data_IF_663517303270
#
_entry.id   IF_663517303270
#
_cell.length_a   1.000
_cell.length_b   1.000
_cell.length_c   1.000
_cell.angle_alpha   90.00
_cell.angle_beta   90.00
_cell.angle_gamma   90.00
#
_symmetry.space_group_name_H-M   'P 1'
#
loop_
_entity.id
_entity.type
_entity.pdbx_description
1 polymer ?
#
# COMPACT_ATOMS: atom_id res chain seq x y z
N UNK A 1 -18.36 -5.32 4.38
CA UNK A 1 -17.38 -3.50 3.93
C UNK A 1 -15.95 -3.81 4.58
N UNK A 2 -15.70 -4.11 5.36
CA UNK A 2 -14.25 -3.97 6.06
C UNK A 2 -13.37 -5.34 5.25
N UNK A 3 -13.31 -6.44 5.20
CA UNK A 3 -12.68 -7.05 3.72
C UNK A 3 -12.57 -6.18 2.66
N UNK A 4 -13.78 -5.20 2.12
CA UNK A 4 -13.24 -5.02 1.31
C UNK A 4 -12.08 -3.84 1.42
N UNK A 5 -11.69 -3.30 2.33
CA UNK A 5 -10.77 -2.36 2.85
C UNK A 5 -9.29 -3.11 2.47
N UNK A 6 -9.60 -4.31 2.62
CA UNK A 6 -8.14 -5.11 1.80
C UNK A 6 -7.66 -4.17 0.50
N UNK A 7 -8.16 -3.94 0.08
CA UNK A 7 -7.81 -3.77 -1.48
C UNK A 7 -7.06 -2.74 -1.57
N UNK A 8 -7.68 -1.56 -0.80
CA UNK A 8 -7.23 -0.23 -1.04
C UNK A 8 -5.57 -0.14 -0.69
N UNK A 9 -5.18 -0.91 0.12
CA UNK A 9 -3.73 -0.93 0.59
C UNK A 9 -2.76 -1.61 -0.48
N UNK A 10 -3.61 -2.37 -1.01
CA UNK A 10 -3.10 -3.20 -2.23
C UNK A 10 -2.44 -2.55 -3.55
N UNK A 11 -4.19 -1.55 -3.60
CA UNK A 11 -4.06 -0.83 -4.88
C UNK A 11 -3.08 0.45 -4.87
N UNK A 12 -2.98 1.06 -3.31
CA UNK A 12 -1.65 1.74 -3.46
C UNK A 12 -0.45 1.37 -3.23
N UNK A 13 -0.55 0.26 -3.02
CA UNK A 13 0.78 -0.23 -3.08
C UNK A 13 1.36 -0.54 -4.62
N UNK A 14 0.65 -0.48 -5.58
CA UNK A 14 1.22 -0.66 -7.02
C UNK A 14 1.02 0.36 -7.62
N UNK A 15 0.26 1.62 -7.16
CA UNK A 15 0.63 3.04 -7.67
C UNK A 15 2.00 3.69 -6.94
N UNK A 16 2.13 3.19 -5.83
CA UNK A 16 3.75 3.33 -5.11
C UNK A 16 4.79 2.76 -6.08
N UNK A 17 4.61 1.03 -6.49
CA UNK A 17 5.50 0.54 -7.73
C UNK A 17 5.47 1.40 -8.92
N UNK A 18 4.40 1.73 -9.57
CA UNK A 18 4.58 2.21 -10.88
C UNK A 18 4.96 3.75 -11.01
N UNK A 19 4.55 4.60 -9.37
CA UNK A 19 5.42 5.97 -9.31
C UNK A 19 6.89 6.11 -9.48
N UNK A 20 7.29 4.83 -8.65
CA UNK A 20 8.63 4.65 -8.48
C UNK A 20 9.44 3.81 -9.39
N UNK A 21 9.13 2.83 -10.08
CA UNK A 21 9.50 2.36 -11.15
C UNK A 21 10.03 3.19 -12.37
N UNK A 22 9.06 4.20 -12.56
CA UNK A 22 9.02 5.69 -13.33
C UNK A 22 10.09 6.49 -13.32
N UNK A 23 10.14 6.76 -11.18
CA UNK A 23 11.30 7.40 -10.69
C UNK A 23 12.37 7.12 -11.44
N UNK A 24 13.27 5.98 -12.08
CA UNK A 24 14.30 5.83 -11.69
C UNK A 24 14.34 4.74 -13.21
N UNK A 25 13.54 4.56 -13.67
CA UNK A 25 13.74 4.35 -15.13
C UNK A 25 13.69 5.17 -16.12
N UNK A 26 12.44 5.97 -15.87
CA UNK A 26 11.88 6.80 -17.21
C UNK A 26 11.28 8.17 -16.02
N UNK A 27 11.94 8.75 -15.68
CA UNK A 27 11.96 10.00 -14.55
C UNK A 27 11.43 11.26 -15.90
N UNK A 28 11.45 11.23 -17.13
CA UNK A 28 10.97 11.74 -17.60
C UNK A 28 9.04 11.81 -17.99
N UNK A 29 8.61 10.58 -17.37
CA UNK A 29 6.84 10.11 -16.95
C UNK A 29 6.53 10.74 -15.43
N UNK A 30 7.50 11.45 -14.42
CA UNK A 30 6.89 11.52 -13.16
C UNK A 30 6.25 12.87 -13.43
N UNK A 31 6.97 13.62 -14.09
CA UNK A 31 5.87 15.08 -14.59
C UNK A 31 4.76 14.52 -14.91
N UNK A 32 3.77 13.46 -15.12
CA UNK A 32 2.48 13.26 -15.61
C UNK A 32 2.05 13.10 -13.95
N UNK A 33 2.48 12.78 -12.99
CA UNK A 33 1.78 13.21 -11.63
C UNK A 33 1.50 13.98 -10.88
N UNK A 34 2.16 15.17 -11.82
CA UNK A 34 1.83 16.71 -11.46
C UNK A 34 0.50 17.21 -12.59
N UNK A 35 0.11 16.35 -13.72
CA UNK A 35 -0.77 16.40 -14.56
C UNK A 35 -2.45 16.25 -13.97
N UNK A 36 -3.76 17.21 -13.13
CA UNK A 36 -4.61 16.45 -12.89
C UNK A 36 -5.36 15.55 -13.96
N UNK A 37 -5.23 15.59 -15.47
CA UNK A 37 -5.84 14.29 -15.90
C UNK A 37 -4.89 13.50 -15.90
N UNK A 38 -3.94 13.05 -15.29
CA UNK A 38 -3.58 11.93 -14.94
C UNK A 38 -3.61 11.34 -13.69
N UNK A 39 -3.58 12.15 -12.51
CA UNK A 39 -4.00 11.76 -11.09
C UNK A 39 -5.19 11.53 -10.86
N UNK A 40 -5.89 12.29 -11.42
CA UNK A 40 -7.45 11.51 -11.02
C UNK A 40 -7.74 10.17 -11.40
N UNK A 41 -7.39 9.60 -12.80
CA UNK A 41 -7.61 8.43 -13.19
C UNK A 41 -6.72 7.24 -11.73
N UNK A 42 -5.75 7.64 -11.51
CA UNK A 42 -4.29 7.06 -10.13
C UNK A 42 -5.13 7.29 -9.30
N UNK A 43 -5.68 8.27 -8.75
CA UNK A 43 -6.63 8.37 -7.50
C UNK A 43 -8.09 7.68 -7.29
N UNK A 44 -8.63 7.40 -8.52
CA UNK A 44 -10.03 6.64 -8.71
C UNK A 44 -9.50 5.25 -8.68
N UNK A 45 -8.42 5.00 -8.75
CA UNK A 45 -7.95 3.25 -9.00
C UNK A 45 -8.29 2.48 -7.41
N UNK A 46 -8.00 3.39 -6.17
CA UNK A 46 -8.21 2.29 -5.02
C UNK A 46 -9.50 2.26 -4.48
N UNK A 47 -10.24 3.38 -5.15
CA UNK A 47 -12.05 3.49 -5.04
C UNK A 47 -12.36 2.56 -5.71
N UNK A 48 -12.02 2.45 -6.91
CA UNK A 48 -13.17 1.24 -8.01
C UNK A 48 -12.59 -0.04 -7.25
N UNK A 49 -10.85 -0.24 -6.98
CA UNK A 49 -11.05 -2.09 -6.26
C UNK A 49 -11.72 -2.10 -5.36
N UNK A 50 -11.84 -1.19 -4.02
CA UNK A 50 -12.89 -1.08 -2.99
C UNK A 50 -14.21 -1.47 -3.50
N UNK A 51 -14.83 -0.21 -4.41
CA UNK A 51 -16.36 -1.02 -5.02
C UNK A 51 -16.16 -2.17 -5.35
N UNK A 52 -15.40 -2.72 -6.11
CA UNK A 52 -14.99 -4.08 -7.27
C UNK A 52 -15.32 -5.30 -6.11
N UNK A 53 -14.61 -5.14 -5.01
CA UNK A 53 -14.64 -5.79 -3.81
C UNK A 53 -15.87 -5.81 -3.57
N UNK A 54 -16.47 -4.75 -2.99
CA UNK A 54 -17.46 -4.32 -2.01
C UNK A 54 -18.82 -5.74 -2.82
N UNK A 55 -18.41 -5.43 -3.77
CA UNK A 55 -19.74 -5.87 -5.08
C UNK A 55 -19.33 -7.32 -4.93
N UNK A 56 -18.71 -7.93 -4.82
CA UNK A 56 -17.89 -9.04 -5.28
C UNK A 56 -18.37 -9.98 -4.03
N UNK A 57 -18.25 -9.03 -3.10
CA UNK A 57 -18.16 -9.89 -1.54
C UNK A 57 -19.99 -10.21 -1.18
N UNK A 58 -20.51 -8.67 -1.66
CA UNK A 58 -21.68 -8.53 -1.73
C UNK A 58 -22.70 -9.34 -2.71
N UNK A 59 -22.13 -9.98 -3.77
CA UNK A 59 -22.98 -10.86 -4.65
C UNK A 59 -22.27 -12.59 -4.88
N UNK A 60 -21.34 -12.69 -4.03
CA UNK A 60 -20.44 -13.81 -3.94
C UNK A 60 -20.23 -14.69 -2.33
N UNK A 61 -20.56 -13.32 -1.33
CA UNK A 61 -20.71 -14.05 0.39
C UNK A 61 -21.83 -13.50 0.54
N UNK A 62 -22.78 -12.92 0.31
CA UNK A 62 -24.13 -12.66 0.85
C UNK A 62 -24.91 -14.09 0.66
N UNK A 63 -24.81 -15.39 1.12
CA UNK A 63 -25.64 -16.12 1.71
C UNK A 63 -26.43 -15.24 2.40
N UNK A 64 -28.09 -15.47 3.59
CA UNK A 64 -28.16 -14.89 4.70
C UNK A 64 -27.74 -16.13 5.08
N UNK A 65 -26.28 -15.95 5.90
CA UNK A 65 -25.26 -16.84 6.28
C UNK A 65 -26.51 -17.60 7.26
N UNK A 66 -26.16 -19.23 7.18
CA UNK A 66 -27.09 -19.92 7.90
C UNK A 66 -27.09 -20.01 9.82
N UNK A 67 -28.19 -20.10 9.96
CA UNK A 67 -27.73 -19.73 11.58
C UNK A 67 -26.97 -20.05 12.62
N UNK A 68 -26.14 -21.37 12.10
CA UNK A 68 -24.95 -21.92 12.31
C UNK A 68 -24.12 -21.07 12.79
N UNK A 69 -23.74 -20.65 11.61
CA UNK A 69 -22.61 -20.21 11.21
C UNK A 69 -22.53 -18.64 12.31
N UNK A 70 -23.73 -17.74 12.10
CA UNK A 70 -23.79 -16.98 13.65
C UNK A 70 -24.16 -16.92 15.22
N UNK A 71 -24.64 -19.01 15.29
CA UNK A 71 -24.36 -19.59 16.55
C UNK A 71 -22.87 -19.77 17.12
N UNK A 72 -22.35 -20.34 16.21
CA UNK A 72 -20.73 -20.37 16.10
C UNK A 72 -19.89 -19.03 16.80
N UNK A 73 -20.28 -18.17 15.76
CA UNK A 73 -19.82 -16.44 15.87
C UNK A 73 -20.23 -15.92 17.60
N UNK A 74 -21.22 -16.68 17.72
CA UNK A 74 -21.93 -15.89 18.90
C UNK A 74 -21.19 -16.48 19.94
N UNK A 75 -21.21 -17.38 19.83
CA UNK A 75 -20.39 -18.41 20.88
C UNK A 75 -18.95 -18.27 21.23
N UNK A 76 -18.56 -17.91 20.02
CA UNK A 76 -16.66 -17.79 20.28
C UNK A 76 -16.94 -16.04 21.03
N UNK A 77 -17.88 -15.76 20.21
CA UNK A 77 -17.66 -13.80 20.93
C UNK A 77 -17.98 -13.89 22.18
N UNK A 78 -19.06 -14.67 22.97
CA UNK A 78 -19.16 -14.98 24.17
C UNK A 78 -18.10 -15.53 25.24
N UNK A 79 -17.54 -16.21 24.59
CA UNK A 79 -16.35 -16.88 24.73
C UNK A 79 -14.99 -16.06 25.16
N UNK A 80 -14.42 -15.31 24.34
CA UNK A 80 -13.62 -14.68 24.45
C UNK A 80 -13.86 -12.86 24.90
N UNK A 81 -14.91 -12.43 24.61
CA UNK A 81 -15.05 -10.96 25.00
C UNK A 81 -16.19 -10.69 26.13
N UNK A 82 -16.93 -12.18 26.50
CA UNK A 82 -18.29 -11.90 27.90
C UNK A 82 -18.98 -11.06 26.97
N UNK A 83 -19.57 -10.54 25.60
CA UNK A 83 -20.89 -10.16 25.32
C UNK A 83 -21.12 -10.94 24.18
N UNK A 84 -22.00 -10.66 23.90
CA UNK A 84 -23.24 -11.32 22.40
C UNK A 84 -23.41 -10.23 21.17
N UNK A 85 -22.85 -10.89 20.44
CA UNK A 85 -22.67 -10.30 18.74
C UNK A 85 -24.06 -11.19 18.34
N UNK A 86 -25.13 -9.91 18.27
CA UNK A 86 -26.84 -10.11 17.51
C UNK A 86 -26.43 -10.16 15.90
N UNK A 87 -25.47 -9.34 15.66
CA UNK A 87 -25.21 -9.20 14.18
C UNK A 87 -24.40 -9.23 13.67
N UNK A 88 -23.83 -10.07 13.02
CA UNK A 88 -21.93 -10.27 12.86
C UNK A 88 -22.30 -10.97 11.49
N UNK A 89 -21.68 -9.97 10.67
CA UNK A 89 -21.09 -10.19 9.41
C UNK A 89 -19.99 -11.38 9.48
N UNK A 90 -20.56 -12.72 8.57
CA UNK A 90 -19.27 -13.90 8.54
C UNK A 90 -18.46 -13.09 7.14
N UNK A 91 -17.13 -13.33 7.99
CA UNK A 91 -16.42 -13.35 6.55
C UNK A 91 -15.71 -14.21 5.98
N UNK A 92 -16.34 -14.66 4.97
CA UNK A 92 -17.10 -15.72 3.92
C UNK A 92 -17.07 -17.10 4.58
N UNK A 93 -18.39 -17.33 4.32
CA UNK A 93 -18.40 -18.89 4.83
C UNK A 93 -17.90 -19.69 3.84
N UNK A 94 -16.73 -20.37 3.89
CA UNK A 94 -16.08 -21.01 3.42
C UNK A 94 -16.85 -22.82 2.87
N UNK A 95 -17.37 -22.88 3.54
CA UNK A 95 -18.63 -24.38 3.96
C UNK A 95 -19.50 -24.25 4.29
N UNK A 96 -20.65 -24.19 3.19
CA UNK A 96 -21.86 -24.24 3.25
C UNK A 96 -22.51 -25.94 3.67
N UNK A 97 -23.03 -25.97 4.92
CA UNK A 97 -23.79 -27.35 5.03
C UNK A 97 -22.84 -27.98 5.28
N UNK A 98 -21.33 -28.28 5.43
CA UNK A 98 -20.18 -29.00 4.96
C UNK A 98 -19.80 -29.41 3.45
N UNK A 99 -20.50 -28.74 2.89
CA UNK A 99 -19.91 -28.88 1.71
C UNK A 99 -19.71 -27.33 1.08
N UNK A 100 -18.74 -27.47 0.38
CA UNK A 100 -17.45 -26.64 -0.36
C UNK A 100 -17.84 -25.24 -0.71
N UNK A 101 -18.08 -24.30 -0.32
CA UNK A 101 -18.65 -22.94 -1.33
C UNK A 101 -17.53 -22.40 -2.62
N UNK A 102 -17.98 -23.09 -3.73
CA UNK A 102 -17.14 -22.92 -4.77
C UNK A 102 -17.41 -21.43 -5.32
N UNK A 103 -18.45 -20.82 -5.40
CA UNK A 103 -18.35 -19.23 -5.56
C UNK A 103 -17.33 -18.39 -4.62
N UNK A 104 -17.52 -18.54 -3.36
CA UNK A 104 -16.11 -17.88 -2.43
C UNK A 104 -15.38 -18.36 -2.61
N UNK A 105 -14.82 -19.53 -2.88
CA UNK A 105 -13.59 -20.38 -3.17
C UNK A 105 -12.79 -19.32 -4.30
N UNK A 106 -14.01 -19.66 -5.54
CA UNK A 106 -13.76 -18.34 -6.64
C UNK A 106 -12.68 -17.04 -6.86
N UNK A 107 -14.28 -16.56 -5.59
CA UNK A 107 -13.36 -15.28 -5.37
C UNK A 107 -12.36 -15.20 -4.67
N UNK A 108 -12.10 -15.81 -3.61
CA UNK A 108 -10.52 -15.60 -3.32
C UNK A 108 -9.40 -16.09 -3.86
N UNK A 109 -9.68 -16.86 -4.73
CA UNK A 109 -8.88 -17.40 -5.29
C UNK A 109 -8.62 -16.76 -6.65
N UNK A 110 -9.47 -16.01 -7.04
CA UNK A 110 -9.02 -14.51 -7.88
C UNK A 110 -8.63 -13.58 -7.43
N UNK A 111 -8.35 -13.29 -6.48
CA UNK A 111 -7.91 -12.32 -5.77
C UNK A 111 -6.19 -12.28 -5.12
N UNK A 112 -6.13 -13.89 -4.81
CA UNK A 112 -4.87 -14.25 -4.61
C UNK A 112 -4.60 -14.06 -6.01
N UNK A 113 -4.72 -14.84 -7.08
CA UNK A 113 -3.90 -14.50 -8.11
C UNK A 113 -3.89 -13.07 -8.60
N UNK A 114 -4.61 -11.85 -8.32
CA UNK A 114 -4.08 -10.68 -8.68
C UNK A 114 -3.23 -10.35 -8.21
N UNK A 115 -3.06 -10.54 -6.65
CA UNK A 115 -2.34 -10.32 -5.50
C UNK A 115 -0.78 -10.75 -6.02
N UNK A 116 -0.71 -12.09 -5.98
CA UNK A 116 0.31 -12.59 -6.57
C UNK A 116 1.06 -12.24 -7.55
N UNK A 117 0.57 -11.95 -8.82
CA UNK A 117 1.27 -11.62 -10.06
C UNK A 117 1.74 -10.00 -9.55
N UNK A 118 0.40 -9.29 -8.81
CA UNK A 118 1.14 -7.38 -8.42
C UNK A 118 2.34 -7.54 -7.92
N UNK A 119 2.74 -8.45 -6.77
CA UNK A 119 3.63 -8.59 -5.70
C UNK A 119 4.32 -9.53 -6.93
N UNK A 120 4.69 -10.07 -7.76
CA UNK A 120 5.58 -10.32 -8.67
C UNK A 120 6.12 -9.48 -9.25
N UNK A 121 5.14 -8.84 -10.05
CA UNK A 121 5.90 -7.79 -10.88
C UNK A 121 6.31 -6.71 -10.14
N UNK A 122 6.00 -6.50 -8.98
CA UNK A 122 6.69 -5.68 -8.04
C UNK A 122 8.04 -5.75 -7.59
N UNK A 123 8.32 -7.04 -7.14
CA UNK A 123 9.54 -7.74 -6.88
C UNK A 123 10.60 -7.75 -8.04
N UNK A 124 10.01 -8.35 -9.01
CA UNK A 124 10.71 -7.58 -10.84
C UNK A 124 11.03 -6.85 -11.14
N UNK A 125 10.66 -5.85 -10.53
CA UNK A 125 10.77 -4.39 -10.94
C UNK A 125 11.63 -3.74 -9.93
N UNK A 126 11.81 -3.99 -8.62
CA UNK A 126 12.70 -3.92 -7.69
C UNK A 126 14.07 -4.51 -8.00
N UNK A 127 14.08 -5.83 -8.55
CA UNK A 127 15.35 -6.89 -8.60
C UNK A 127 15.95 -6.02 -10.02
N UNK A 128 15.58 -5.11 -10.54
CA UNK A 128 15.67 -4.69 -11.77
C UNK A 128 16.46 -3.50 -11.66
N UNK A 129 15.80 -2.89 -10.88
CA UNK A 129 16.05 -1.64 -10.20
C UNK A 129 17.53 -1.65 -9.36
N UNK A 130 17.47 -2.42 -8.72
CA UNK A 130 18.70 -2.70 -7.89
C UNK A 130 19.78 -3.20 -8.87
N UNK A 131 19.28 -4.14 -9.43
CA UNK A 131 20.45 -4.40 -11.11
C UNK A 131 21.30 -3.10 -11.47
N UNK A 132 20.43 -2.25 -11.90
CA UNK A 132 20.53 -1.00 -12.99
C UNK A 132 21.13 -0.08 -11.98
N UNK A 133 21.34 0.19 -10.70
CA UNK A 133 21.95 1.25 -9.71
C UNK A 133 23.05 0.35 -9.41
N UNK A 134 23.36 -1.18 -9.54
CA UNK A 134 24.64 -1.63 -9.18
C UNK A 134 25.63 -1.33 -10.48
N UNK A 135 25.15 -1.46 -11.64
CA UNK A 135 25.66 -1.64 -13.19
C UNK A 135 25.88 -0.24 -13.42
N UNK A 136 25.08 0.97 -12.86
CA UNK A 136 25.57 2.04 -13.49
C UNK A 136 26.87 2.84 -13.01
N UNK A 137 28.16 2.27 -12.61
CA UNK A 137 29.18 3.24 -12.41
C UNK A 137 29.72 4.62 -12.88
N UNK A 138 29.27 4.39 -14.39
CA UNK A 138 28.89 5.78 -15.38
C UNK A 138 28.64 7.13 -14.50
N UNK A 139 27.59 7.00 -13.68
CA UNK A 139 26.85 7.92 -13.00
C UNK A 139 27.97 8.61 -11.84
N UNK A 140 27.98 9.90 -11.75
CA UNK A 140 28.44 10.62 -9.90
C UNK A 140 28.33 9.62 -8.86
N UNK A 141 28.85 9.44 -8.27
CA UNK A 141 28.86 8.75 -6.94
C UNK A 141 27.81 9.51 -6.09
N UNK A 142 27.45 10.67 -6.07
CA UNK A 142 26.88 11.64 -5.22
C UNK A 142 24.89 10.54 -5.70
N UNK A 143 25.14 10.81 -6.75
CA UNK A 143 23.80 10.61 -7.78
C UNK A 143 23.47 9.30 -7.47
N UNK A 144 24.42 8.28 -7.53
CA UNK A 144 24.31 6.79 -7.57
C UNK A 144 23.92 6.61 -5.93
N UNK A 145 24.30 7.46 -5.26
CA UNK A 145 24.13 6.87 -3.40
C UNK A 145 22.91 7.38 -3.15
N UNK A 146 22.75 8.74 -3.82
CA UNK A 146 21.00 9.22 -3.78
C UNK A 146 19.58 8.10 -4.16
N UNK A 147 20.37 7.89 -5.30
CA UNK A 147 19.18 6.52 -5.95
C UNK A 147 19.11 4.96 -5.16
N UNK A 148 20.00 4.86 -4.71
CA UNK A 148 20.16 3.82 -3.60
C UNK A 148 19.98 4.12 -2.38
N UNK A 149 20.13 5.03 -1.94
CA UNK A 149 18.88 5.55 -0.35
C UNK A 149 18.06 5.53 -0.69
N UNK A 150 17.06 6.25 -1.66
CA UNK A 150 15.81 6.12 -2.04
C UNK A 150 15.23 4.87 -2.53
N UNK A 151 15.73 4.31 -3.28
CA UNK A 151 15.71 2.18 -3.38
C UNK A 151 15.21 1.96 -2.08
N UNK A 152 16.39 1.86 -1.37
CA UNK A 152 16.08 1.10 0.16
C UNK A 152 15.36 1.61 0.86
N UNK A 153 15.00 3.26 1.59
CA UNK A 153 14.13 3.88 1.82
C UNK A 153 12.75 3.14 1.40
N UNK A 154 12.37 3.40 0.25
CA UNK A 154 10.96 2.57 -0.59
C UNK A 154 10.93 1.22 -0.65
N UNK A 155 12.15 0.66 -0.79
CA UNK A 155 11.77 -1.03 -0.60
C UNK A 155 11.25 -1.45 1.32
N UNK A 156 11.60 -0.26 1.75
CA UNK A 156 11.13 -0.78 3.16
C UNK A 156 9.76 -0.48 3.61
N UNK A 157 9.46 1.00 2.68
CA UNK A 157 7.60 1.31 2.80
C UNK A 157 6.87 0.29 2.42
N UNK A 158 7.90 -0.70 1.35
CA UNK A 158 6.61 -1.31 0.40
C UNK A 158 6.54 -2.88 0.97
N UNK A 159 7.48 -3.10 2.22
CA UNK A 159 7.42 -4.10 3.32
C UNK A 159 6.53 -3.57 4.24
N UNK A 160 5.91 -2.80 4.75
CA UNK A 160 4.77 -1.86 5.66
C UNK A 160 3.40 -2.57 5.38
N UNK A 161 2.94 -2.63 4.20
CA UNK A 161 1.95 -3.06 3.87
C UNK A 161 1.86 -4.78 4.20
N UNK A 162 2.90 -5.71 3.41
CA UNK A 162 3.01 -6.92 3.64
C UNK A 162 2.89 -7.35 5.01
N UNK A 163 3.89 -6.72 6.21
CA UNK A 163 3.36 -6.92 7.21
C UNK A 163 2.21 -6.46 7.90
N UNK A 164 1.81 -5.64 7.81
CA UNK A 164 0.46 -4.78 8.26
C UNK A 164 -0.95 -5.49 7.68
N UNK A 165 -0.87 -6.06 6.49
CA UNK A 165 -2.21 -5.65 5.35
C UNK A 165 -1.98 -7.59 5.32
N UNK A 166 -0.88 -7.59 4.48
CA UNK A 166 -1.21 -8.72 3.50
C UNK A 166 -0.89 -10.31 4.56
N UNK A 167 -0.31 -9.97 5.32
CA UNK A 167 0.34 -11.44 6.53
C UNK A 167 -1.38 -11.55 7.19
N UNK A 168 -2.13 -10.54 7.87
CA UNK A 168 -3.26 -10.86 8.07
C UNK A 168 -4.41 -11.11 7.08
N UNK A 169 -4.15 -10.60 6.01
CA UNK A 169 -5.28 -10.78 5.08
C UNK A 169 -5.31 -12.42 5.19
N UNK A 170 -3.98 -13.30 4.78
CA UNK A 170 -3.77 -14.76 4.42
C UNK A 170 -3.95 -15.27 5.90
N UNK A 171 -3.94 -14.78 7.07
CA UNK A 171 -4.62 -15.84 7.90
C UNK A 171 -6.40 -15.36 8.54
N UNK A 172 -6.49 -14.81 7.71
CA UNK A 172 -8.13 -14.61 7.96
C UNK A 172 -9.13 -14.61 7.15
N UNK A 173 -8.81 -14.79 6.09
CA UNK A 173 -9.49 -15.10 4.75
C UNK A 173 -8.45 -16.75 3.98
N UNK A 174 -7.51 -16.86 4.21
CA UNK A 174 -6.95 -18.06 3.67
C UNK A 174 -7.01 -19.43 4.13
N UNK A 175 -6.64 -19.09 5.78
CA UNK A 175 -5.97 -19.95 6.86
C UNK A 175 -7.41 -21.15 6.95
N UNK A 176 -8.96 -20.36 7.25
CA UNK A 176 -10.53 -20.72 7.28
C UNK A 176 -10.21 -21.83 5.82
N UNK A 177 -9.97 -21.94 5.13
CA UNK A 177 -10.60 -23.09 3.84
C UNK A 177 -9.57 -23.59 4.01
N UNK A 178 -8.14 -23.63 4.87
CA UNK A 178 -7.58 -25.16 4.64
C UNK A 178 -7.85 -25.86 6.29
N UNK A 179 -8.65 -25.31 6.69
CA UNK A 179 -9.00 -25.68 8.65
C UNK A 179 -8.08 -25.28 9.19
N UNK A 180 -7.26 -24.35 8.90
CA UNK A 180 -5.83 -24.13 9.68
C UNK A 180 -6.19 -22.66 10.60
N UNK A 181 -5.74 -22.66 12.01
CA UNK A 181 -6.26 -22.30 13.27
C UNK A 181 -5.85 -20.56 12.71
N UNK A 182 -6.78 -19.72 13.22
CA UNK A 182 -6.12 -18.21 12.86
C UNK A 182 -5.47 -17.56 13.87
N UNK A 183 -5.07 -18.27 14.79
CA UNK A 183 -4.55 -17.56 16.45
C UNK A 183 -5.41 -16.36 16.74
N UNK A 184 -4.35 -15.34 17.25
CA UNK A 184 -4.47 -14.23 17.29
C UNK A 184 -4.80 -12.75 16.41
N UNK A 185 -4.85 -13.35 14.96
CA UNK A 185 -4.75 -12.60 14.07
C UNK A 185 -5.98 -11.81 13.40
N UNK A 186 -7.31 -12.76 13.49
CA UNK A 186 -8.65 -12.05 13.84
C UNK A 186 -8.84 -10.90 14.60
N UNK A 187 -8.27 -10.82 15.72
CA UNK A 187 -8.02 -9.57 16.85
C UNK A 187 -7.79 -8.94 16.07
N UNK A 188 -6.23 -9.27 15.85
CA UNK A 188 -5.09 -8.04 15.56
C UNK A 188 -5.34 -7.25 13.81
N UNK A 189 -5.54 -8.10 12.91
CA UNK A 189 -5.84 -7.51 11.45
C UNK A 189 -6.63 -6.42 11.43
N UNK A 190 -7.51 -5.99 11.96
CA UNK A 190 -8.46 -4.73 12.39
C UNK A 190 -7.54 -3.39 12.47
N UNK A 191 -6.78 -3.53 13.71
CA UNK A 191 -5.74 -2.76 14.29
C UNK A 191 -4.49 -2.63 13.45
N UNK A 192 -3.81 -3.34 12.36
CA UNK A 192 -2.48 -3.21 11.89
C UNK A 192 -2.82 -2.62 10.57
N UNK A 193 -4.54 -3.58 9.96
CA UNK A 193 -4.75 -2.67 9.12
C UNK A 193 -5.74 -0.83 9.12
N UNK A 194 -5.66 -0.81 10.28
CA UNK A 194 -6.39 0.66 10.30
C UNK A 194 -4.40 1.83 10.62
N UNK A 195 -3.82 0.87 11.24
CA UNK A 195 -2.43 1.80 11.71
C UNK A 195 -1.75 1.63 10.72
N UNK A 196 -1.63 0.89 9.26
CA UNK A 196 -0.35 0.61 8.33
C UNK A 196 -0.09 2.26 7.94
N UNK A 197 -1.03 2.84 7.49
CA UNK A 197 -1.13 4.43 6.78
C UNK A 197 0.25 5.41 8.37
N UNK A 198 -0.27 5.09 9.15
CA UNK A 198 0.52 5.40 9.64
C UNK A 198 2.06 5.20 10.04
N UNK A 199 2.28 3.75 9.90
CA UNK A 199 3.14 2.85 9.71
C UNK A 199 4.26 3.68 8.66
N UNK A 200 3.74 3.63 7.53
CA UNK A 200 4.28 3.85 6.35
C UNK A 200 4.59 5.07 6.57
N UNK A 201 3.97 6.09 6.78
CA UNK A 201 4.30 7.77 6.96
C UNK A 201 5.74 7.90 8.39
N UNK A 202 5.92 7.04 8.92
CA UNK A 202 6.57 7.14 10.29
C UNK A 202 8.16 6.29 9.16
N UNK A 203 8.30 5.38 8.65
CA UNK A 203 9.19 4.56 8.13
C UNK A 203 9.99 5.70 7.05
N UNK A 204 8.76 6.02 6.07
CA UNK A 204 9.07 7.42 5.52
C UNK A 204 9.85 8.61 5.99
N UNK A 205 9.25 9.02 6.90
CA UNK A 205 10.24 9.88 7.61
C UNK A 205 11.07 9.72 8.40
N UNK A 206 11.40 8.31 8.40
CA UNK A 206 12.50 7.64 9.30
C UNK A 206 14.36 7.89 8.39
N UNK A 207 13.39 7.05 6.99
CA UNK A 207 13.92 6.52 6.34
C UNK A 207 14.66 8.19 5.30
N UNK A 208 13.89 8.64 4.81
CA UNK A 208 14.30 9.76 3.48
C UNK A 208 14.41 11.60 4.95
N UNK A 209 16.11 11.49 4.77
CA UNK A 209 16.82 12.78 5.47
C UNK A 209 15.82 13.96 4.67
N UNK A 210 15.42 14.53 3.63
CA UNK A 210 14.33 15.40 3.08
C UNK A 210 13.34 15.43 4.19
N UNK A 211 12.81 14.28 3.92
CA UNK A 211 11.61 14.46 5.19
C UNK A 211 11.71 14.58 6.34
N UNK A 212 13.06 14.15 7.16
CA UNK A 212 13.69 14.06 8.53
C UNK A 212 13.95 15.86 8.96
N UNK A 213 14.59 16.33 7.64
CA UNK A 213 14.75 18.03 7.90
C UNK A 213 13.81 18.68 7.50
N UNK A 214 12.41 18.46 6.77
CA UNK A 214 11.12 19.15 6.73
C UNK A 214 10.98 19.01 8.14
N UNK A 215 10.37 17.91 8.79
CA UNK A 215 9.61 17.79 10.01
C UNK A 215 10.63 18.60 10.88
N UNK A 216 11.93 18.58 11.14
CA UNK A 216 13.13 19.29 12.33
C UNK A 216 12.26 20.75 11.67
N UNK A 217 12.38 21.04 10.86
CA UNK A 217 12.30 22.29 10.42
C UNK A 217 10.70 22.69 10.50
N UNK A 218 9.75 22.27 11.02
CA UNK A 218 8.59 22.60 11.16
C UNK A 218 8.72 22.88 12.63
N UNK A 219 9.20 22.11 13.41
CA UNK A 219 9.32 22.12 14.42
C UNK A 219 10.40 23.16 15.35
N UNK A 220 11.71 23.33 14.40
CA UNK A 220 12.19 24.89 14.43
C UNK A 220 11.87 26.01 13.65
N UNK A 221 11.23 26.86 14.80
CA UNK A 221 10.05 28.11 14.27
C UNK A 221 11.34 28.53 13.15
N UNK A 222 11.17 28.80 11.72
CA UNK A 222 12.06 29.36 11.08
C UNK A 222 11.97 31.25 11.38
N UNK A 223 13.05 31.63 11.98
CA UNK A 223 13.63 33.14 11.70
C UNK A 223 13.32 33.11 10.54
N UNK A 224 12.49 34.06 10.37
CA UNK A 224 12.21 34.78 8.62
C UNK A 224 13.45 35.26 8.36
N UNK A 225 14.68 34.82 7.85
CA UNK A 225 15.68 35.19 7.13
C UNK A 225 15.19 35.50 5.56
N UNK A 226 15.02 36.76 5.06
CA UNK A 226 14.74 37.17 3.68
C UNK A 226 15.06 35.97 3.14
N UNK A 227 14.52 36.43 1.15
CA UNK A 227 15.56 35.48 0.49
C UNK A 227 16.58 36.14 0.09
N UNK A 228 17.01 36.07 0.06
CA UNK A 228 18.60 37.02 -0.47
C UNK A 228 18.27 36.53 -2.48
N UNK A 229 17.77 37.71 -3.09
CA UNK A 229 17.98 37.03 -4.77
C UNK A 229 18.81 37.71 -5.23
N UNK A 230 19.67 36.53 -5.33
CA UNK A 230 21.10 36.55 -5.99
C UNK A 230 20.68 36.34 -7.53
N UNK A 231 20.51 37.34 -8.55
CA UNK A 231 20.23 37.79 -9.56
C UNK A 231 21.97 38.05 -10.11
N UNK A 232 22.39 37.17 -10.66
CA UNK A 232 23.69 37.26 -12.06
C UNK A 232 23.60 38.95 -12.65
N UNK A 233 24.25 39.40 -12.37
CA UNK A 233 24.41 40.58 -13.12
C UNK A 233 25.29 40.28 -14.64
N UNK A 234 24.64 40.05 -15.60
CA UNK A 234 25.97 39.92 -16.94
C UNK A 234 25.78 41.49 -16.82
N UNK A 235 27.19 41.38 -16.49
CA UNK A 235 27.89 42.37 -17.12
C UNK A 235 28.03 42.84 -18.48
N UNK A 236 27.62 44.14 -18.58
CA UNK A 236 27.66 44.96 -20.29
C UNK A 236 29.08 44.91 -20.96
N UNK A 237 28.98 43.86 -22.15
CA UNK A 237 30.10 44.49 -23.24
C UNK A 237 29.53 45.57 -23.70
N UNK A 238 30.35 46.43 -23.91
CA UNK A 238 30.34 47.85 -24.34
C UNK A 238 31.00 47.45 -25.93
N UNK A 239 30.60 47.71 -26.60
CA UNK A 239 30.93 47.19 -28.52
C UNK A 239 31.08 48.99 -28.67
N UNK A 240 32.62 49.50 -28.90
CA UNK A 240 33.01 50.55 -30.03
C UNK A 240 32.27 50.62 -30.93
N UNK A 241 32.03 52.01 -31.14
CA UNK A 241 31.50 52.32 -32.31
C UNK A 241 32.31 53.13 -33.44
N UNK A 242 32.68 52.57 -34.45
CA UNK A 242 32.48 53.43 -35.60
C UNK A 242 32.36 52.02 -37.40
#
# INVERSE_FOLDING_TARGET
MYCSCFTVPFALMIIHFVYRFWSIRHPHLIPLFSKKIFVVPVACYPVIAFVSWLLLAFYFTTGEGEEIAKIILREETIKRYGFELREGWLILHHWENGLFNKPAFACVAFVDFIMIVSFSIASALAGLTFYHIKRTEAMSLETNNLQRKLFIAVSAQTFVPVVCVYIPYVFVIDFPFFNLPVFFMDDACSTLTSFFPAWDAVIMMWLMKDYRMGLIGMFKKKKVGQPETVWKTVSSVVMPST
#
